data_IF_738680068964
#
_entry.id   IF_738680068964
#
_cell.length_a   1.000
_cell.length_b   1.000
_cell.length_c   1.000
_cell.angle_alpha   90.00
_cell.angle_beta   90.00
_cell.angle_gamma   90.00
#
_symmetry.space_group_name_H-M   'P 1'
#
loop_
_entity.id
_entity.type
_entity.pdbx_description
1 polymer ?
#
# COMPACT_ATOMS: atom_id res chain seq x y z
N UNK A 1 21.14 -24.10 20.58
CA UNK A 1 20.43 -23.50 20.38
C UNK A 1 19.56 -23.41 21.60
N UNK A 2 19.57 -22.35 22.61
CA UNK A 2 19.02 -22.99 24.05
C UNK A 2 17.73 -23.11 24.31
N UNK A 3 17.57 -23.53 25.51
CA UNK A 3 16.14 -24.49 25.90
C UNK A 3 15.82 -23.24 26.41
N UNK A 4 16.36 -22.23 26.79
CA UNK A 4 15.55 -20.97 27.32
C UNK A 4 14.42 -20.29 26.56
N UNK A 5 14.45 -20.41 24.90
CA UNK A 5 13.45 -20.05 24.14
C UNK A 5 12.56 -20.40 23.81
N UNK A 6 12.15 -21.91 24.09
CA UNK A 6 11.31 -22.46 23.96
C UNK A 6 10.46 -22.41 24.96
N UNK A 7 10.95 -22.41 26.29
CA UNK A 7 10.12 -21.70 27.12
C UNK A 7 9.27 -20.63 27.42
N UNK A 8 10.17 -19.62 27.05
CA UNK A 8 9.15 -18.42 27.22
C UNK A 8 8.12 -17.89 26.00
N UNK A 9 7.94 -19.07 24.77
CA UNK A 9 7.09 -19.18 23.82
C UNK A 9 5.43 -19.62 24.85
N UNK A 10 6.08 -20.60 25.40
CA UNK A 10 5.14 -21.83 26.06
C UNK A 10 3.95 -20.64 27.06
N UNK A 11 4.37 -19.85 27.74
CA UNK A 11 4.11 -19.09 28.78
C UNK A 11 2.75 -17.65 28.24
N UNK A 12 2.79 -17.65 26.81
CA UNK A 12 2.16 -16.42 26.22
C UNK A 12 0.50 -17.68 26.02
N UNK A 13 0.55 -18.39 26.63
CA UNK A 13 -1.01 -18.71 26.36
C UNK A 13 -2.03 -18.58 27.34
N UNK A 14 -2.60 -17.48 27.12
CA UNK A 14 -4.53 -17.30 27.18
C UNK A 14 -4.96 -16.08 27.10
N UNK A 15 -4.13 -15.16 26.77
CA UNK A 15 -5.31 -13.80 26.00
C UNK A 15 -5.08 -13.46 24.52
N UNK A 16 -5.85 -14.07 23.97
CA UNK A 16 -5.80 -13.83 22.45
C UNK A 16 -7.61 -13.29 22.64
N UNK A 17 -7.36 -12.00 22.33
CA UNK A 17 -8.89 -11.10 22.33
C UNK A 17 -9.21 -11.48 21.01
N UNK A 18 -9.14 -11.77 19.86
CA UNK A 18 -8.92 -11.96 18.38
C UNK A 18 -9.89 -13.16 18.47
N UNK A 19 -10.14 -14.09 19.35
CA UNK A 19 -10.95 -15.02 19.15
C UNK A 19 -12.31 -14.79 19.45
N UNK A 20 -12.17 -14.10 20.86
CA UNK A 20 -13.66 -13.13 20.96
C UNK A 20 -14.37 -12.46 20.56
N UNK A 21 -13.37 -12.08 19.39
CA UNK A 21 -14.41 -10.81 18.43
C UNK A 21 -14.95 -11.14 17.26
N UNK A 22 -14.27 -13.08 17.09
CA UNK A 22 -14.96 -13.49 15.98
C UNK A 22 -16.34 -14.35 16.95
N UNK A 23 -16.31 -14.64 17.92
CA UNK A 23 -17.78 -15.34 18.45
C UNK A 23 -18.85 -14.26 18.60
N UNK A 24 -18.75 -12.97 18.51
CA UNK A 24 -19.93 -11.71 19.10
C UNK A 24 -20.63 -11.61 17.24
N UNK A 25 -19.84 -12.15 16.37
CA UNK A 25 -20.26 -12.19 15.14
C UNK A 25 -21.31 -13.19 14.54
N UNK A 26 -22.01 -14.16 15.53
CA UNK A 26 -23.21 -15.08 15.13
C UNK A 26 -24.28 -14.56 15.67
N UNK A 27 -24.64 -13.21 15.15
CA UNK A 27 -25.91 -12.86 15.85
C UNK A 27 -26.63 -13.59 14.05
N UNK A 28 -27.88 -13.60 13.68
CA UNK A 28 -28.91 -14.44 12.36
C UNK A 28 -28.07 -12.96 12.01
N UNK A 29 -27.53 -13.36 10.95
CA UNK A 29 -26.97 -12.77 9.71
C UNK A 29 -28.17 -12.40 8.74
N UNK A 30 -29.39 -11.51 8.57
CA UNK A 30 -30.49 -11.55 7.61
C UNK A 30 -29.45 -12.42 6.32
N UNK A 31 -30.72 -13.19 5.24
CA UNK A 31 -30.33 -13.52 4.28
C UNK A 31 -29.54 -12.59 3.46
N UNK A 32 -29.80 -11.63 3.37
CA UNK A 32 -29.41 -10.40 2.14
C UNK A 32 -27.69 -10.25 2.58
N UNK A 33 -27.20 -10.08 3.42
CA UNK A 33 -25.94 -10.01 3.86
C UNK A 33 -25.08 -10.37 3.43
N UNK A 34 -23.94 -9.84 2.83
CA UNK A 34 -22.58 -9.95 2.45
C UNK A 34 -21.79 -10.18 3.54
N UNK A 35 -21.14 -11.18 3.98
CA UNK A 35 -19.90 -11.41 5.03
C UNK A 35 -18.76 -11.67 4.39
N UNK A 36 -17.32 -10.79 4.46
CA UNK A 36 -16.40 -11.47 3.96
C UNK A 36 -15.61 -11.73 5.73
N UNK A 37 -14.67 -11.99 5.88
CA UNK A 37 -13.79 -12.03 7.15
C UNK A 37 -12.32 -12.69 6.24
N UNK A 38 -11.15 -12.44 6.94
CA UNK A 38 -10.10 -12.65 6.70
C UNK A 38 -9.23 -12.72 7.95
N UNK A 39 -8.26 -13.56 8.35
CA UNK A 39 -7.32 -13.69 9.32
C UNK A 39 -5.85 -13.96 8.82
N UNK A 40 -4.85 -13.33 9.02
CA UNK A 40 -3.51 -13.48 8.71
C UNK A 40 -2.65 -13.85 9.90
N UNK A 41 -1.96 -15.10 10.14
CA UNK A 41 -1.22 -14.80 11.23
C UNK A 41 0.22 -15.39 10.09
N UNK A 42 1.33 -14.72 10.69
CA UNK A 42 2.69 -14.31 10.07
C UNK A 42 3.81 -14.82 11.27
N UNK A 43 4.60 -15.40 11.28
CA UNK A 43 5.47 -15.67 11.97
C UNK A 43 7.02 -15.66 11.46
N UNK A 44 7.45 -14.08 11.91
CA UNK A 44 9.31 -14.12 10.67
C UNK A 44 10.34 -14.05 12.07
N UNK A 45 11.45 -15.30 11.05
CA UNK A 45 12.70 -14.76 11.73
C UNK A 45 13.35 -13.95 10.93
N UNK A 46 14.14 -13.11 11.28
CA UNK A 46 15.23 -12.14 10.95
C UNK A 46 16.06 -11.54 11.67
N UNK A 47 17.02 -11.65 11.36
CA UNK A 47 18.43 -10.47 11.98
C UNK A 47 18.37 -9.10 12.27
N UNK A 48 18.43 -8.27 13.33
CA UNK A 48 18.00 -6.82 13.47
C UNK A 48 19.68 -6.65 13.81
N UNK A 49 19.66 -5.33 13.32
CA UNK A 49 21.11 -4.28 13.67
C UNK A 49 20.37 -3.27 14.75
N UNK A 50 20.85 -3.60 15.87
CA UNK A 50 20.41 -2.55 16.82
C UNK A 50 21.87 -2.15 17.41
N UNK A 51 21.93 -0.54 17.68
CA UNK A 51 23.21 -0.07 18.66
C UNK A 51 24.52 -0.82 17.97
N UNK A 52 24.82 -1.12 16.90
CA UNK A 52 26.34 -1.75 16.54
C UNK A 52 26.53 -3.47 16.98
N UNK A 53 25.19 -3.77 17.28
CA UNK A 53 25.18 -5.27 16.98
C UNK A 53 23.73 -6.46 16.56
N UNK A 54 24.17 -7.26 15.66
CA UNK A 54 23.19 -8.00 14.84
C UNK A 54 22.60 -9.04 16.18
N UNK A 55 21.18 -9.29 16.13
CA UNK A 55 20.27 -10.09 17.09
C UNK A 55 19.16 -10.54 16.09
N UNK A 56 19.46 -11.91 16.21
CA UNK A 56 18.05 -13.11 16.09
C UNK A 56 16.68 -12.42 16.32
N UNK A 57 16.08 -12.09 16.09
CA UNK A 57 14.20 -11.67 16.29
C UNK A 57 13.14 -12.13 15.70
N UNK A 58 12.14 -12.72 16.48
CA UNK A 58 11.00 -13.43 16.01
C UNK A 58 9.79 -12.38 16.44
N UNK A 59 9.39 -12.37 14.87
CA UNK A 59 7.69 -11.37 15.24
C UNK A 59 6.71 -12.53 14.81
N UNK A 60 5.77 -11.86 15.17
CA UNK A 60 4.42 -12.75 15.25
C UNK A 60 3.88 -11.51 14.78
N UNK A 61 2.78 -11.96 14.11
CA UNK A 61 1.86 -10.27 13.19
C UNK A 61 0.29 -11.19 13.23
N UNK A 62 -0.43 -10.58 13.38
CA UNK A 62 -1.65 -11.05 12.73
C UNK A 62 -2.57 -9.67 12.42
N UNK A 63 -3.37 -10.03 11.52
CA UNK A 63 -4.05 -9.47 10.30
C UNK A 63 -5.21 -9.97 10.71
N UNK A 64 -6.56 -9.07 10.80
CA UNK A 64 -7.79 -9.15 10.84
C UNK A 64 -8.85 -8.31 9.75
N UNK A 65 -9.46 -8.70 9.07
CA UNK A 65 -10.24 -8.24 8.50
C UNK A 65 -11.54 -8.34 8.40
N UNK A 66 -12.83 -7.55 7.96
CA UNK A 66 -13.93 -7.88 8.39
C UNK A 66 -14.79 -7.09 7.63
N UNK A 67 -15.97 -7.00 6.41
CA UNK A 67 -16.69 -6.51 5.56
C UNK A 67 -17.82 -6.96 5.41
N UNK A 68 -18.74 -6.10 5.86
CA UNK A 68 -20.09 -6.56 6.17
C UNK A 68 -21.01 -5.68 4.93
N UNK A 69 -21.67 -6.00 3.94
CA UNK A 69 -22.16 -5.24 3.39
C UNK A 69 -23.61 -6.06 2.51
N UNK A 70 -24.35 -5.33 2.44
CA UNK A 70 -25.96 -4.64 1.81
C UNK A 70 -26.11 -5.14 3.04
N UNK A 71 -26.57 -4.48 4.02
CA UNK A 71 -27.06 -4.26 5.42
C UNK A 71 -28.53 -3.80 4.75
N UNK A 72 -29.65 -4.42 5.42
CA UNK A 72 -31.02 -3.99 5.03
C UNK A 72 -31.26 -2.92 6.16
N UNK A 73 -31.58 -2.01 5.92
CA UNK A 73 -31.49 -0.44 6.92
C UNK A 73 -32.90 0.23 6.31
N UNK A 74 -33.66 0.65 6.49
CA UNK A 74 -34.90 1.46 6.33
C UNK A 74 -34.31 2.93 5.92
N UNK A 75 -34.75 3.53 4.51
CA UNK A 75 -34.04 4.61 4.43
C UNK A 75 -32.25 4.93 4.64
N UNK A 76 -31.95 4.05 4.11
CA UNK A 76 -30.77 3.82 4.11
C UNK A 76 -30.21 2.66 2.45
N UNK A 77 -29.74 3.26 1.97
CA UNK A 77 -28.99 2.21 0.52
C UNK A 77 -27.31 2.06 1.09
N UNK A 78 -27.63 0.62 0.90
CA UNK A 78 -25.98 0.15 0.61
C UNK A 78 -25.29 0.28 2.11
N UNK A 79 -25.95 -0.40 3.00
CA UNK A 79 -25.04 0.19 4.44
C UNK A 79 -24.26 -1.22 4.22
N UNK A 80 -23.15 -0.44 4.30
CA UNK A 80 -21.65 -1.39 5.03
C UNK A 80 -20.93 -1.11 5.84
N UNK A 81 -20.31 -2.35 6.53
CA UNK A 81 -19.29 -1.95 8.00
C UNK A 81 -18.27 -2.48 7.35
N UNK A 82 -16.63 -2.46 8.11
CA UNK A 82 -14.92 -2.47 7.53
C UNK A 82 -14.66 -2.20 8.69
N UNK A 83 -13.72 -3.24 9.28
CA UNK A 83 -12.85 -3.27 9.96
C UNK A 83 -11.76 -4.00 9.11
N UNK A 84 -10.60 -3.44 9.42
CA UNK A 84 -8.97 -3.68 9.04
C UNK A 84 -8.35 -3.92 10.57
N UNK A 85 -7.83 -4.34 11.13
CA UNK A 85 -6.41 -4.46 12.25
C UNK A 85 -5.44 -5.38 11.99
N UNK A 86 -4.65 -4.85 13.10
CA UNK A 86 -3.21 -5.99 13.23
C UNK A 86 -2.48 -5.69 14.22
N UNK A 87 -2.13 -7.02 14.77
CA UNK A 87 -1.36 -6.36 16.06
C UNK A 87 0.03 -7.60 15.57
N UNK A 88 1.29 -7.58 16.52
CA UNK A 88 2.58 -7.40 16.23
C UNK A 88 2.81 -8.07 17.92
N UNK A 89 3.94 -9.04 17.79
CA UNK A 89 4.42 -9.17 19.49
C UNK A 89 6.24 -9.50 18.60
N UNK A 90 7.04 -9.26 19.16
CA UNK A 90 8.44 -9.49 19.04
C UNK A 90 9.08 -9.58 19.99
N UNK A 91 9.93 -10.28 20.07
CA UNK A 91 10.86 -10.83 20.58
C UNK A 91 12.09 -10.37 21.66
N UNK A 92 12.52 -9.22 20.56
CA UNK A 92 13.22 -8.03 20.65
C UNK A 92 12.36 -6.68 21.55
N UNK A 93 13.31 -6.63 22.65
CA UNK A 93 12.77 -5.77 23.48
C UNK A 93 13.85 -4.08 23.39
N UNK A 94 13.26 -3.65 23.12
CA UNK A 94 14.40 -2.25 23.11
C UNK A 94 13.26 -0.89 22.89
N UNK A 95 14.12 0.48 23.45
CA UNK A 95 13.47 1.56 23.10
C UNK A 95 12.77 1.51 22.10
N UNK A 96 12.80 0.78 20.81
CA UNK A 96 11.88 1.41 19.81
C UNK A 96 10.96 0.03 19.71
N UNK A 97 11.17 -0.80 19.92
CA UNK A 97 10.32 -1.81 20.35
C UNK A 97 9.48 -2.65 21.30
N UNK A 98 8.51 -2.17 21.63
CA UNK A 98 7.70 -2.46 22.96
C UNK A 98 7.38 -3.87 23.27
N UNK A 99 8.04 -4.53 22.15
CA UNK A 99 7.32 -6.16 22.24
C UNK A 99 6.18 -6.31 21.94
N UNK A 100 5.23 -5.58 22.20
CA UNK A 100 4.22 -6.15 21.86
C UNK A 100 3.35 -4.37 20.91
N UNK A 101 2.66 -4.44 19.61
CA UNK A 101 2.04 -3.53 19.49
C UNK A 101 0.66 -4.06 18.37
N UNK A 102 0.32 -3.21 17.81
CA UNK A 102 -1.05 -3.06 17.51
C UNK A 102 -1.50 -1.81 17.21
N UNK A 103 -2.92 -1.80 15.89
CA UNK A 103 -3.71 -0.70 15.51
C UNK A 103 -4.77 -1.01 14.58
N UNK A 104 -5.78 -0.30 14.54
CA UNK A 104 -6.76 -0.66 13.80
C UNK A 104 -6.53 0.13 12.93
N UNK A 105 -6.57 -0.09 11.67
CA UNK A 105 -5.90 0.62 10.40
C UNK A 105 -7.35 1.03 9.52
N UNK A 106 -8.14 0.62 9.70
CA UNK A 106 -10.10 0.74 9.15
C UNK A 106 -10.90 0.43 10.53
N UNK A 107 -12.37 1.26 10.62
CA UNK A 107 -13.29 0.93 11.47
C UNK A 107 -14.27 2.22 10.49
N UNK A 108 -15.49 1.62 10.33
CA UNK A 108 -15.86 2.68 9.63
C UNK A 108 -17.40 2.12 9.26
N UNK A 109 -18.23 3.19 9.22
CA UNK A 109 -19.69 2.50 8.45
C UNK A 109 -19.75 3.33 7.42
N UNK A 110 -20.30 2.89 6.56
CA UNK A 110 -20.73 3.86 5.06
C UNK A 110 -21.99 2.89 4.28
N UNK A 111 -22.92 4.28 4.42
CA UNK A 111 -24.29 4.15 4.00
C UNK A 111 -24.55 5.07 2.43
N UNK A 112 -25.45 4.63 1.79
CA UNK A 112 -26.19 5.99 1.15
C UNK A 112 -27.44 6.48 1.31
N UNK A 113 -28.07 7.44 1.11
CA UNK A 113 -29.19 7.84 1.27
C UNK A 113 -29.72 8.48 -0.12
N UNK A 114 -31.11 9.12 -0.22
CA UNK A 114 -31.54 9.59 -1.25
C UNK A 114 -31.22 8.77 -2.83
N UNK A 115 -31.24 7.83 -3.04
CA UNK A 115 -31.29 7.13 -4.24
C UNK A 115 -29.71 7.16 -4.50
N UNK A 116 -28.67 6.88 -3.22
CA UNK A 116 -27.58 7.38 -4.10
C UNK A 116 -26.49 8.77 -4.36
N UNK A 117 -27.90 9.74 -3.83
CA UNK A 117 -27.30 11.17 -4.11
C UNK A 117 -26.25 11.74 -3.15
N UNK A 118 -26.21 11.06 -1.27
CA UNK A 118 -25.74 11.33 -0.74
C UNK A 118 -25.16 9.98 -0.31
N UNK A 119 -23.71 9.78 -0.29
CA UNK A 119 -23.36 8.70 0.46
C UNK A 119 -22.53 9.49 1.43
N UNK A 120 -22.76 9.00 2.73
CA UNK A 120 -21.83 8.70 4.04
C UNK A 120 -21.26 8.08 4.66
N UNK A 121 -19.99 8.62 5.52
CA UNK A 121 -18.76 7.78 5.73
C UNK A 121 -18.29 8.27 7.61
N UNK A 122 -18.55 7.22 8.08
CA UNK A 122 -18.44 7.69 9.14
C UNK A 122 -17.37 6.55 10.48
N UNK A 123 -16.00 6.88 10.87
CA UNK A 123 -15.27 6.74 12.12
C UNK A 123 -14.05 6.72 10.89
N UNK A 124 -13.27 5.79 11.47
CA UNK A 124 -11.56 5.30 11.07
C UNK A 124 -11.64 5.01 9.30
N UNK A 125 -11.20 6.06 8.66
CA UNK A 125 -11.39 6.03 7.43
C UNK A 125 -10.00 6.60 6.38
N UNK A 126 -9.86 6.22 5.09
CA UNK A 126 -9.03 6.73 4.35
C UNK A 126 -9.82 7.63 3.44
N UNK A 127 -9.49 8.82 3.17
CA UNK A 127 -10.19 10.04 2.53
C UNK A 127 -8.70 10.37 1.70
N UNK A 128 -9.15 10.36 0.18
CA UNK A 128 -8.21 9.76 -0.91
C UNK A 128 -8.80 11.36 -2.20
N UNK A 129 -7.58 11.52 -3.01
CA UNK A 129 -7.70 12.61 -4.08
C UNK A 129 -7.33 14.00 -3.63
N UNK A 130 -7.61 14.30 -4.74
CA UNK A 130 -6.98 16.33 -4.35
C UNK A 130 -5.75 16.21 -3.16
N UNK A 131 -6.14 17.65 -3.06
CA UNK A 131 -5.31 17.84 -1.83
C UNK A 131 -5.21 16.71 -0.81
N UNK A 132 -6.26 16.13 -0.53
CA UNK A 132 -6.03 15.47 1.20
C UNK A 132 -5.10 14.04 0.33
N UNK A 133 -4.74 13.82 -1.36
CA UNK A 133 -3.53 12.63 -1.50
C UNK A 133 -4.36 11.35 -0.59
N UNK A 134 -3.98 11.29 0.75
CA UNK A 134 -4.37 9.94 1.15
C UNK A 134 -4.54 10.40 2.51
N UNK A 135 -5.02 10.81 3.49
CA UNK A 135 -5.36 11.49 4.70
C UNK A 135 -6.31 10.22 5.57
N UNK A 136 -5.61 9.28 6.64
CA UNK A 136 -6.52 8.61 7.32
C UNK A 136 -7.06 9.71 8.48
N UNK A 137 -8.24 9.11 8.73
CA UNK A 137 -9.08 9.99 9.46
C UNK A 137 -9.60 9.30 10.37
N UNK A 138 -10.31 9.84 11.63
CA UNK A 138 -11.03 9.73 12.53
C UNK A 138 -12.37 10.46 12.90
N UNK A 139 -13.34 10.53 11.93
CA UNK A 139 -13.92 11.49 11.61
C UNK A 139 -15.64 11.05 10.70
N UNK A 140 -15.92 12.09 10.19
CA UNK A 140 -17.23 11.81 8.75
C UNK A 140 -16.23 12.47 7.66
N UNK A 141 -16.69 11.45 6.44
CA UNK A 141 -16.56 11.94 5.38
C UNK A 141 -17.97 12.00 4.17
N UNK A 142 -18.56 12.96 3.47
CA UNK A 142 -19.62 12.72 2.81
C UNK A 142 -19.65 13.35 1.07
N UNK A 143 -20.22 12.19 0.56
CA UNK A 143 -20.25 12.70 -0.56
C UNK A 143 -21.86 13.31 -1.19
N UNK A 144 -22.05 14.26 -1.87
CA UNK A 144 -23.36 14.81 -2.09
C UNK A 144 -23.08 15.12 -3.93
N UNK A 145 -23.85 13.81 -4.76
CA UNK A 145 -24.30 14.09 -6.08
C UNK A 145 -25.56 15.13 -6.70
N UNK A 146 -25.13 16.19 -7.59
CA UNK A 146 -25.98 17.00 -7.44
C UNK A 146 -26.53 16.29 -9.02
N UNK A 147 -25.98 15.82 -9.26
CA UNK A 147 -26.59 15.09 -11.19
C UNK A 147 -25.23 13.94 -10.97
N UNK A 148 -25.54 13.30 -12.01
CA UNK A 148 -24.37 12.00 -12.84
C UNK A 148 -22.85 12.92 -13.15
N UNK A 149 -23.17 13.84 -13.65
CA UNK A 149 -22.10 15.02 -14.12
C UNK A 149 -21.32 15.81 -12.81
N UNK A 150 -22.11 16.27 -12.09
CA UNK A 150 -21.47 17.05 -10.94
C UNK A 150 -21.77 16.40 -9.46
N UNK A 151 -20.42 16.20 -8.55
CA UNK A 151 -21.04 16.03 -6.93
C UNK A 151 -19.63 17.04 -6.11
N UNK A 152 -19.84 17.00 -4.90
CA UNK A 152 -18.92 17.93 -4.04
C UNK A 152 -18.82 16.77 -2.69
N UNK A 153 -17.92 16.44 -2.07
CA UNK A 153 -17.29 15.76 -1.13
C UNK A 153 -16.29 16.35 0.08
N UNK A 154 -17.22 16.40 1.12
CA UNK A 154 -16.56 17.06 2.43
C UNK A 154 -16.04 16.04 3.60
N UNK A 155 -15.27 16.04 4.27
CA UNK A 155 -14.72 15.58 5.45
C UNK A 155 -13.94 16.28 6.68
N UNK A 156 -14.38 15.84 7.84
CA UNK A 156 -13.58 16.48 8.54
C UNK A 156 -13.36 15.39 10.10
N UNK A 157 -12.42 15.18 10.97
CA UNK A 157 -11.76 14.83 11.65
C UNK A 157 -10.59 14.65 12.42
N UNK A 158 -10.21 13.89 13.43
CA UNK A 158 -9.10 13.84 13.60
C UNK A 158 -8.09 13.39 12.56
N UNK A 159 -6.42 13.84 11.89
CA UNK A 159 -6.04 12.90 10.82
C UNK A 159 -5.55 11.45 11.99
N UNK A 160 -5.05 10.58 11.82
CA UNK A 160 -4.73 9.33 12.24
C UNK A 160 -3.25 9.28 11.78
N UNK A 161 -2.10 8.99 12.34
CA UNK A 161 -0.55 8.49 11.90
C UNK A 161 -0.87 7.30 12.38
N UNK A 162 -0.97 5.67 11.85
CA UNK A 162 -0.65 4.31 12.01
C UNK A 162 0.61 4.42 12.54
N UNK A 163 1.02 4.09 13.22
CA UNK A 163 2.16 3.64 14.43
C UNK A 163 2.99 4.39 15.23
N UNK A 164 3.05 5.86 15.33
CA UNK A 164 4.35 6.56 16.01
C UNK A 164 3.55 7.64 17.37
N UNK A 165 2.42 8.38 16.90
CA UNK A 165 1.93 9.15 17.91
C UNK A 165 0.71 9.62 17.27
N UNK A 166 -0.22 9.26 18.54
CA UNK A 166 -1.83 9.80 17.88
C UNK A 166 -1.22 11.66 18.20
N UNK A 167 -1.27 12.47 17.10
CA UNK A 167 -0.70 13.91 16.95
C UNK A 167 -2.05 14.31 18.59
N UNK A 168 -2.13 14.79 19.37
CA UNK A 168 -2.66 15.34 20.13
C UNK A 168 -3.11 16.77 19.89
N UNK A 169 -4.39 16.96 19.53
CA UNK A 169 -5.04 17.75 19.42
C UNK A 169 -5.12 18.60 17.37
N UNK A 170 -4.93 17.52 16.73
CA UNK A 170 -4.89 17.66 15.60
C UNK A 170 -6.18 17.39 14.97
N UNK A 171 -6.65 18.74 13.98
CA UNK A 171 -7.96 18.00 13.42
C UNK A 171 -7.66 18.68 12.04
N UNK A 172 -8.47 18.17 11.08
CA UNK A 172 -8.22 18.08 9.81
C UNK A 172 -9.58 18.39 9.32
N UNK A 173 -10.33 19.40 8.01
CA UNK A 173 -10.84 19.17 7.31
C UNK A 173 -11.01 19.77 5.82
N UNK A 174 -11.78 19.28 4.98
CA UNK A 174 -11.49 19.54 3.42
C UNK A 174 -12.44 18.97 2.44
N UNK A 175 -12.81 18.85 1.76
CA UNK A 175 -13.38 19.14 0.48
C UNK A 175 -12.66 19.02 -0.84
N UNK A 176 -13.72 18.55 -1.58
CA UNK A 176 -13.47 18.49 -3.21
C UNK A 176 -15.11 18.68 -4.24
N UNK A 177 -14.64 19.23 -5.32
CA UNK A 177 -16.12 19.65 -6.23
C UNK A 177 -15.53 18.49 -7.48
N UNK A 178 -16.33 18.17 -8.04
CA UNK A 178 -15.42 17.23 -9.49
C UNK A 178 -17.10 17.34 -10.41
N UNK A 179 -16.56 17.30 -11.11
CA UNK A 179 -16.95 16.99 -12.82
C UNK A 179 -17.14 16.15 -13.71
N UNK A 180 -17.67 15.06 -14.65
CA UNK A 180 -17.87 13.82 -14.84
C UNK A 180 -18.27 14.64 -16.35
N UNK A 181 -17.74 15.15 -17.30
CA UNK A 181 -18.07 15.35 -18.34
C UNK A 181 -18.42 14.02 -19.14
N UNK A 182 -17.62 13.03 -19.32
CA UNK A 182 -18.55 11.97 -19.76
C UNK A 182 -17.88 10.46 -18.92
N UNK A 183 -18.10 9.49 -19.94
CA UNK A 183 -17.45 8.06 -18.97
C UNK A 183 -15.59 8.05 -18.98
N UNK A 184 -15.39 7.58 -17.88
CA UNK A 184 -13.43 7.72 -17.72
C UNK A 184 -13.51 9.06 -17.72
N UNK A 185 -13.77 10.30 -17.66
CA UNK A 185 -13.41 11.96 -17.38
C UNK A 185 -14.19 11.82 -15.84
N UNK A 186 -13.04 12.85 -15.25
CA UNK A 186 -13.32 13.38 -14.02
C UNK A 186 -12.51 14.71 -13.90
N UNK A 187 -13.17 15.68 -13.52
CA UNK A 187 -11.65 17.47 -13.25
C UNK A 187 -12.48 17.40 -11.72
N UNK A 188 -11.38 17.57 -10.72
CA UNK A 188 -11.60 18.09 -9.49
C UNK A 188 -10.89 19.26 -9.05
N UNK A 189 -10.97 20.04 -8.07
CA UNK A 189 -10.49 21.32 -6.84
C UNK A 189 -11.23 20.08 -5.84
N UNK A 190 -10.22 21.13 -5.20
CA UNK A 190 -9.97 20.45 -3.61
C UNK A 190 -8.84 21.72 -2.86
N UNK A 191 -9.56 21.36 -1.39
CA UNK A 191 -9.07 22.13 -0.64
C UNK A 191 -8.76 20.88 0.81
N UNK A 192 -7.41 20.98 1.64
CA UNK A 192 -7.21 20.80 2.89
C UNK A 192 -6.61 21.65 3.81
N UNK A 193 -7.50 21.45 5.26
CA UNK A 193 -6.69 21.72 6.01
C UNK A 193 -6.56 21.42 7.29
N UNK A 194 -5.04 21.56 7.93
CA UNK A 194 -5.00 20.80 8.69
C UNK A 194 -4.65 21.91 10.39
N UNK A 195 -5.14 21.72 11.98
CA UNK A 195 -4.84 22.35 12.65
C UNK A 195 -4.68 21.92 13.70
N UNK A 196 -3.30 21.89 14.30
CA UNK A 196 -2.47 21.62 15.49
C UNK A 196 -2.67 22.34 16.42
N UNK A 197 -2.92 21.43 17.55
CA UNK A 197 -3.17 22.67 18.39
C UNK A 197 -4.64 23.80 18.41
N UNK A 198 -3.73 24.71 18.43
CA UNK A 198 -4.22 26.31 18.13
C UNK A 198 -3.44 27.11 16.66
N UNK A 199 -2.38 26.46 16.11
CA UNK A 199 -1.37 26.74 14.80
C UNK A 199 -1.90 25.98 13.66
N UNK A 200 -2.42 26.56 12.45
CA UNK A 200 -2.17 26.35 11.66
C UNK A 200 -0.91 25.57 10.92
N UNK A 201 -1.37 24.25 10.64
CA UNK A 201 -0.30 23.34 10.48
C UNK A 201 0.06 23.30 8.83
N UNK A 202 -1.15 23.11 8.21
CA UNK A 202 -0.94 22.83 6.92
C UNK A 202 -2.32 23.80 6.02
N UNK A 203 -2.15 23.81 4.93
CA UNK A 203 -3.15 24.51 4.02
C UNK A 203 -3.00 24.17 3.04
N UNK A 204 -3.56 23.31 1.72
CA UNK A 204 -3.20 23.30 0.73
C UNK A 204 -4.29 23.08 -0.49
N UNK A 205 -4.37 23.72 -1.33
CA UNK A 205 -5.65 23.57 -2.76
C UNK A 205 -4.59 22.64 -3.31
N UNK A 206 -5.92 21.82 -4.04
CA UNK A 206 -5.34 20.71 -5.13
C UNK A 206 -6.43 21.12 -6.77
N UNK A 207 -5.44 20.70 -7.39
CA UNK A 207 -6.46 20.41 -8.39
C UNK A 207 -6.07 18.63 -9.38
N UNK A 208 -7.24 17.73 -9.70
CA UNK A 208 -6.72 16.20 -10.28
C UNK A 208 -7.85 16.52 -11.56
N UNK A 209 -7.32 15.27 -12.36
CA UNK A 209 -8.30 14.92 -13.16
C UNK A 209 -8.13 13.75 -13.77
N UNK A 210 -8.80 13.25 -14.68
CA UNK A 210 -8.72 11.84 -15.29
C UNK A 210 -9.58 12.33 -16.88
N UNK A 211 -8.52 12.17 -17.95
CA UNK A 211 -9.72 12.92 -18.98
C UNK A 211 -9.52 11.38 -19.98
N UNK A 212 -10.22 10.93 -20.57
CA UNK A 212 -10.11 9.35 -21.69
C UNK A 212 -10.30 10.81 -22.79
N UNK A 213 -9.13 11.05 -23.22
CA UNK A 213 -9.10 12.16 -24.58
C UNK A 213 -9.31 11.63 -25.79
N UNK A 214 -9.43 10.37 -25.75
CA UNK A 214 -9.69 9.46 -27.51
C UNK A 214 -9.65 7.58 -26.62
N UNK A 215 -10.67 7.18 -27.59
CA UNK A 215 -10.84 5.78 -26.51
C UNK A 215 -9.83 5.00 -26.71
N UNK A 216 -8.30 5.00 -26.77
CA UNK A 216 -7.25 4.67 -26.65
C UNK A 216 -6.25 5.58 -25.82
N UNK A 217 -6.43 6.75 -25.83
CA UNK A 217 -5.45 7.69 -24.99
C UNK A 217 -6.19 8.13 -24.08
N UNK A 218 -5.46 8.28 -22.71
CA UNK A 218 -5.98 8.73 -21.52
C UNK A 218 -4.93 9.54 -20.77
N UNK A 219 -5.07 10.61 -19.82
CA UNK A 219 -4.04 11.19 -19.30
C UNK A 219 -5.50 11.45 -17.74
N UNK A 220 -3.80 11.29 -16.94
CA UNK A 220 -4.29 11.69 -15.53
C UNK A 220 -3.33 13.00 -15.24
N UNK A 221 -3.90 13.87 -14.35
CA UNK A 221 -2.89 14.90 -13.72
C UNK A 221 -3.13 15.42 -12.15
N UNK A 222 -2.39 15.76 -11.76
CA UNK A 222 -2.79 16.28 -10.60
C UNK A 222 -1.39 17.22 -10.01
N UNK A 223 -2.26 18.03 -9.27
CA UNK A 223 -1.67 19.21 -8.63
C UNK A 223 -1.78 19.76 -7.54
N UNK A 224 -0.93 19.94 -6.25
CA UNK A 224 -0.81 20.65 -4.98
C UNK A 224 -0.06 21.40 -4.51
N UNK A 225 -0.77 22.99 -4.52
CA UNK A 225 -0.29 24.12 -3.71
C UNK A 225 -0.21 23.80 -2.77
N UNK A 226 0.98 24.68 -1.56
CA UNK A 226 0.62 24.85 0.15
C UNK A 226 0.58 25.86 -0.34
N UNK A 227 -0.74 26.70 0.28
CA UNK A 227 -1.23 28.20 0.75
C UNK A 227 -0.05 28.88 1.69
N UNK A 228 0.48 27.95 2.77
CA UNK A 228 1.36 28.32 3.59
C UNK A 228 2.57 28.52 3.65
N UNK A 229 3.26 27.74 2.62
CA UNK A 229 4.68 27.53 2.00
C UNK A 229 4.85 28.41 0.58
N UNK A 230 3.79 28.78 -0.20
CA UNK A 230 3.69 29.63 -1.42
C UNK A 230 4.09 29.03 -2.61
N UNK A 231 4.03 27.59 -2.31
CA UNK A 231 5.02 26.68 -3.61
C UNK A 231 3.96 25.43 -4.22
N UNK A 232 4.62 25.30 -4.78
CA UNK A 232 3.75 23.74 -5.49
C UNK A 232 4.25 22.56 -4.25
N UNK A 233 3.73 22.00 -3.29
CA UNK A 233 4.25 20.88 -2.88
C UNK A 233 4.22 18.99 -4.15
N UNK A 234 3.54 18.87 -4.62
CA UNK A 234 3.47 18.16 -5.71
C UNK A 234 2.66 18.35 -6.91
N UNK A 235 3.15 17.74 -7.92
CA UNK A 235 2.13 18.28 -9.39
C UNK A 235 2.80 16.47 -9.82
N UNK A 236 1.64 15.83 -10.68
CA UNK A 236 2.08 14.56 -11.33
C UNK A 236 0.79 14.75 -13.07
N UNK A 237 1.72 14.73 -13.70
CA UNK A 237 0.93 14.15 -15.27
C UNK A 237 1.56 13.06 -15.61
N UNK A 238 0.37 11.95 -16.36
CA UNK A 238 0.68 10.79 -17.02
C UNK A 238 -0.19 10.64 -18.41
N UNK A 239 0.21 10.51 -19.27
CA UNK A 239 -0.31 9.96 -20.49
C UNK A 239 -0.12 8.71 -21.26
N UNK A 240 -1.03 8.13 -21.28
CA UNK A 240 -1.30 6.79 -21.51
C UNK A 240 -1.98 6.70 -23.33
N UNK A 241 -1.16 5.91 -24.36
CA UNK A 241 -1.63 5.50 -25.19
C UNK A 241 -1.49 3.97 -25.81
N UNK A 242 -2.38 3.70 -26.08
CA UNK A 242 -2.64 2.50 -26.63
C UNK A 242 -2.50 2.30 -28.04
N UNK A 243 -1.28 2.37 -28.56
CA UNK A 243 -1.01 2.35 -30.25
C UNK A 243 -1.20 1.72 -30.62
N UNK A 244 -1.34 0.28 -30.34
CA UNK A 244 -1.65 -0.97 -30.92
C UNK A 244 -2.65 -2.07 -29.74
N UNK A 245 -3.43 -2.87 -30.25
CA UNK A 245 -3.65 -4.10 -29.11
C UNK A 245 -2.42 -4.58 -28.16
N UNK A 246 -1.72 -4.67 -28.34
CA UNK A 246 -0.69 -5.52 -27.93
C UNK A 246 0.62 -4.23 -26.89
N UNK A 247 0.94 -2.85 -27.55
CA UNK A 247 1.56 -2.24 -27.37
C UNK A 247 0.72 -0.86 -26.80
N UNK A 248 1.29 -0.52 -25.24
CA UNK A 248 1.07 0.72 -24.71
C UNK A 248 2.29 1.31 -24.74
N UNK A 249 2.11 2.87 -24.60
CA UNK A 249 2.94 3.65 -24.90
C UNK A 249 2.93 4.65 -23.59
N UNK A 250 3.46 5.12 -22.63
CA UNK A 250 3.40 6.00 -22.00
C UNK A 250 4.31 6.83 -21.40
N UNK A 251 4.03 8.72 -21.29
CA UNK A 251 4.71 9.62 -20.98
C UNK A 251 4.10 10.09 -19.20
N UNK A 252 5.36 9.82 -18.28
CA UNK A 252 5.11 11.14 -16.97
C UNK A 252 6.22 11.99 -17.04
N UNK A 253 5.65 12.82 -16.07
CA UNK A 253 6.01 14.10 -15.55
C UNK A 253 5.77 13.64 -14.06
N UNK A 254 6.71 14.88 -12.59
CA UNK A 254 6.27 15.11 -11.89
C UNK A 254 7.22 15.55 -11.19
N UNK A 255 6.54 16.39 -10.21
CA UNK A 255 7.44 17.22 -9.14
C UNK A 255 7.06 16.52 -7.60
N UNK A 256 7.69 16.84 -6.93
CA UNK A 256 7.62 16.72 -5.07
C UNK A 256 8.21 17.38 -4.64
N UNK A 257 7.81 18.15 -3.64
CA UNK A 257 8.37 18.80 -2.67
C UNK A 257 8.57 17.73 -1.26
N UNK A 258 9.44 17.24 -0.72
CA UNK A 258 9.39 16.16 0.20
C UNK A 258 8.78 16.38 1.52
N UNK A 259 9.41 17.63 2.24
CA UNK A 259 9.40 18.36 3.32
C UNK A 259 7.83 18.79 3.74
N UNK A 260 7.39 19.02 2.25
CA UNK A 260 6.09 19.55 2.85
C UNK A 260 4.98 18.15 3.51
N UNK A 261 5.44 17.30 3.03
CA UNK A 261 4.68 15.97 2.93
C UNK A 261 4.76 15.66 4.75
N UNK A 262 6.09 15.60 5.09
CA UNK A 262 6.23 14.82 6.31
C UNK A 262 5.86 16.07 7.43
N UNK A 263 5.40 15.28 8.81
CA UNK A 263 5.13 16.10 9.57
C UNK A 263 6.29 16.60 10.00
N UNK A 264 6.39 18.39 10.54
CA UNK A 264 7.47 19.12 10.86
C UNK A 264 8.48 18.21 12.14
N UNK A 265 7.65 17.23 13.51
CA UNK A 265 7.61 16.57 14.02
C UNK A 265 8.95 14.98 13.67
N UNK A 266 8.49 15.21 12.23
CA UNK A 266 9.03 14.13 11.62
C UNK A 266 10.75 13.61 11.79
N UNK A 267 11.58 12.91 12.40
CA UNK A 267 13.03 12.84 11.64
C UNK A 267 13.33 12.64 10.53
N UNK A 268 12.31 12.18 9.40
CA UNK A 268 12.65 12.18 8.25
C UNK A 268 12.55 13.43 7.54
N UNK A 269 11.93 14.69 7.81
CA UNK A 269 11.76 15.62 7.43
C UNK A 269 13.14 16.41 7.57
N UNK A 270 14.50 16.08 8.20
CA UNK A 270 15.34 16.51 8.28
C UNK A 270 16.28 16.06 6.93
N UNK A 271 15.68 14.90 6.37
CA UNK A 271 16.46 13.84 5.49
C UNK A 271 15.76 14.15 3.96
N UNK A 272 14.93 14.66 4.06
CA UNK A 272 13.95 15.26 2.64
C UNK A 272 14.07 16.10 2.68
N UNK A 273 15.15 17.31 2.44
CA UNK A 273 14.76 18.48 2.32
C UNK A 273 14.87 19.15 0.61
N UNK A 274 15.09 18.51 -0.32
CA UNK A 274 15.45 17.97 -1.84
C UNK A 274 14.01 17.91 -2.34
N UNK A 275 13.81 18.90 -3.32
CA UNK A 275 12.86 18.74 -4.54
C UNK A 275 13.40 17.74 -5.22
N UNK A 276 11.96 17.15 -5.76
CA UNK A 276 12.98 16.19 -6.89
C UNK A 276 12.02 16.28 -8.15
N UNK A 277 12.23 16.70 -9.71
CA UNK A 277 11.79 16.78 -10.46
C UNK A 277 12.11 15.42 -11.21
N UNK A 278 10.81 14.64 -12.26
CA UNK A 278 11.55 13.78 -12.96
C UNK A 278 10.48 14.07 -14.52
N UNK A 279 10.98 13.94 -15.45
CA UNK A 279 10.20 13.42 -16.54
C UNK A 279 10.66 12.25 -17.87
N UNK A 280 9.68 11.83 -17.97
CA UNK A 280 10.52 9.94 -18.77
C UNK A 280 9.57 9.91 -19.50
N UNK A 281 9.05 8.04 -19.79
CA UNK A 281 7.87 7.43 -20.31
C UNK A 281 8.69 6.24 -20.44
N UNK A 282 7.99 5.48 -20.98
CA UNK A 282 7.94 4.12 -21.58
C UNK A 282 7.02 3.16 -22.45
N UNK A 283 7.31 1.86 -22.35
CA UNK A 283 6.24 1.01 -22.85
C UNK A 283 5.93 -0.06 -22.42
N UNK A 284 4.74 -0.55 -22.77
CA UNK A 284 4.40 -2.04 -21.98
C UNK A 284 3.83 -2.89 -23.74
N UNK A 285 4.76 -3.92 -24.39
CA UNK A 285 4.69 -4.69 -24.98
C UNK A 285 4.63 -6.11 -24.84
N UNK A 286 3.25 -6.58 -25.28
CA UNK A 286 3.11 -8.21 -25.29
C UNK A 286 3.45 -8.43 -26.53
N UNK A 287 4.46 -8.82 -26.66
CA UNK A 287 5.59 -9.53 -27.68
C UNK A 287 4.23 -10.80 -28.63
N UNK A 288 4.23 -11.27 -27.43
CA UNK A 288 3.72 -12.61 -27.93
C UNK A 288 2.52 -12.90 -26.89
N UNK A 289 1.45 -14.33 -27.03
CA UNK A 289 0.80 -14.37 -25.63
C UNK A 289 1.50 -14.90 -24.56
N UNK A 290 2.66 -15.48 -24.48
CA UNK A 290 3.96 -16.06 -23.32
C UNK A 290 4.88 -14.78 -22.95
N UNK A 291 4.88 -13.58 -23.55
CA UNK A 291 6.31 -12.97 -24.06
C UNK A 291 5.69 -11.65 -23.42
N UNK A 292 5.69 -10.93 -22.39
CA UNK A 292 5.49 -9.29 -22.13
C UNK A 292 7.34 -8.96 -22.23
N UNK A 293 7.33 -7.77 -22.44
CA UNK A 293 8.25 -6.42 -22.48
C UNK A 293 7.59 -5.32 -21.34
N UNK A 294 8.57 -4.65 -20.53
CA UNK A 294 7.97 -3.11 -20.11
C UNK A 294 9.31 -2.46 -20.18
N UNK A 295 9.60 -1.61 -20.66
CA UNK A 295 10.35 -0.67 -20.89
C UNK A 295 10.28 0.80 -20.33
N UNK A 296 10.96 1.14 -18.77
CA UNK A 296 10.81 2.54 -18.66
C UNK A 296 11.96 3.72 -18.50
N UNK A 297 11.86 4.85 -18.96
CA UNK A 297 13.23 5.38 -18.39
C UNK A 297 12.86 6.89 -18.05
N UNK A 298 13.11 7.83 -17.26
CA UNK A 298 13.10 8.85 -17.21
C UNK A 298 14.51 9.70 -16.29
N UNK A 299 14.27 11.13 -16.48
CA UNK A 299 15.48 11.91 -16.18
C UNK A 299 14.81 12.59 -14.92
N UNK A 300 15.93 12.67 -13.90
CA UNK A 300 15.67 13.31 -12.45
C UNK A 300 16.42 14.77 -12.11
N UNK A 301 15.80 14.84 -12.29
CA UNK A 301 16.04 16.39 -11.49
C UNK A 301 16.16 16.80 -10.01
N UNK A 302 17.25 16.83 -8.84
CA UNK A 302 17.31 17.09 -7.59
C UNK A 302 18.53 18.12 -7.09
N UNK A 303 18.12 18.38 -6.07
CA UNK A 303 19.36 19.19 -5.81
C UNK A 303 20.45 18.63 -5.60
N UNK A 304 21.54 19.58 -6.29
CA UNK A 304 22.75 18.92 -6.46
C UNK A 304 23.05 18.45 -7.72
N UNK A 305 21.95 18.08 -8.70
CA UNK A 305 22.16 18.40 -9.55
C UNK A 305 21.08 17.04 -10.33
N UNK A 306 21.38 16.06 -11.80
CA UNK A 306 20.66 15.51 -12.32
C UNK A 306 20.76 13.96 -12.27
N UNK A 307 19.70 13.26 -12.20
CA UNK A 307 20.06 11.67 -12.06
C UNK A 307 19.08 11.20 -13.76
N UNK A 308 19.39 9.75 -13.40
CA UNK A 308 18.54 9.00 -14.94
C UNK A 308 17.95 8.09 -14.13
N UNK A 309 17.06 6.91 -14.02
CA UNK A 309 16.28 5.81 -13.59
C UNK A 309 16.36 4.88 -15.08
N UNK A 310 16.32 4.23 -15.02
CA UNK A 310 15.91 3.31 -16.10
C UNK A 310 15.50 2.00 -15.76
N UNK A 311 14.17 1.37 -15.90
CA UNK A 311 13.54 0.06 -15.74
C UNK A 311 13.27 -0.64 -17.07
N UNK A 312 13.78 -1.88 -16.93
CA UNK A 312 13.91 -3.14 -17.83
C UNK A 312 13.04 -4.32 -17.60
N UNK A 313 12.14 -4.89 -17.46
CA UNK A 313 11.41 -6.37 -17.10
C UNK A 313 10.88 -6.71 -18.29
N UNK A 314 10.88 -8.18 -18.55
CA UNK A 314 10.46 -9.01 -19.17
C UNK A 314 9.73 -10.52 -18.38
N UNK A 315 8.71 -10.53 -18.87
CA UNK A 315 7.88 -11.83 -18.08
C UNK A 315 7.96 -12.99 -18.66
N UNK A 316 7.98 -14.05 -18.87
CA UNK A 316 8.03 -15.15 -19.94
C UNK A 316 7.13 -16.32 -19.43
N UNK A 317 5.82 -16.69 -19.76
CA UNK A 317 4.68 -17.98 -19.67
C UNK A 317 5.62 -19.30 -20.23
N UNK A 318 6.42 -19.95 -19.30
CA UNK A 318 7.24 -20.92 -20.13
C UNK A 318 6.17 -22.53 -20.49
N UNK A 319 5.45 -22.11 -19.48
CA UNK A 319 4.18 -23.46 -19.67
C UNK A 319 2.93 -22.59 -19.22
N UNK A 320 1.63 -23.26 -19.46
CA UNK A 320 0.50 -23.30 -18.51
C UNK A 320 0.22 -23.28 -16.46
N UNK A 321 1.59 -23.83 -16.49
CA UNK A 321 2.02 -23.92 -14.97
C UNK A 321 3.70 -22.88 -14.54
N UNK A 322 4.16 -22.60 -15.25
CA UNK A 322 5.32 -21.88 -15.21
C UNK A 322 5.56 -20.57 -15.74
N UNK A 323 6.06 -19.94 -14.97
CA UNK A 323 6.60 -17.75 -15.36
C UNK A 323 7.25 -17.80 -14.94
N UNK A 324 8.77 -17.11 -15.62
CA UNK A 324 9.71 -16.38 -15.21
C UNK A 324 9.93 -15.08 -15.52
N UNK A 325 10.32 -14.16 -14.86
CA UNK A 325 10.84 -13.00 -15.30
C UNK A 325 12.24 -12.43 -14.78
N UNK A 326 12.59 -11.29 -15.67
CA UNK A 326 13.98 -11.06 -15.49
C UNK A 326 13.68 -9.39 -15.58
N UNK A 327 14.61 -8.69 -14.27
CA UNK A 327 14.51 -7.18 -14.34
C UNK A 327 16.08 -6.75 -14.22
N UNK A 328 15.89 -5.22 -14.35
CA UNK A 328 17.44 -4.42 -14.48
C UNK A 328 16.75 -3.08 -14.75
N UNK A 329 16.93 -2.98 -13.04
CA UNK A 329 17.11 -1.29 -13.17
C UNK A 329 18.33 -0.77 -12.63
N UNK A 330 18.60 0.54 -13.19
CA UNK A 330 19.38 1.50 -13.05
C UNK A 330 19.19 2.84 -12.58
N UNK A 331 19.25 3.33 -10.95
CA UNK A 331 19.25 4.95 -10.42
C UNK A 331 20.72 5.29 -10.49
N UNK A 332 20.61 6.61 -11.24
CA UNK A 332 21.90 7.03 -10.77
C UNK A 332 21.09 9.29 -10.48
N UNK A 333 21.69 8.98 -9.26
CA UNK A 333 22.05 10.24 -8.49
C UNK A 333 23.38 10.65 -7.89
N UNK A 334 23.35 12.18 -8.05
CA UNK A 334 24.31 13.01 -7.90
C UNK A 334 25.28 12.33 -6.61
N UNK A 335 24.52 11.82 -5.63
CA UNK A 335 24.98 11.26 -4.27
C UNK A 335 25.40 9.79 -4.07
N UNK A 336 24.67 9.17 -5.62
CA UNK A 336 25.27 7.67 -5.57
C UNK A 336 24.43 7.25 -6.73
N UNK A 337 24.87 6.04 -7.34
CA UNK A 337 24.23 5.08 -8.09
C UNK A 337 23.98 3.31 -7.85
N UNK A 338 22.88 3.41 -8.19
CA UNK A 338 22.48 1.72 -7.57
C UNK A 338 22.07 0.34 -9.64
N UNK A 339 22.44 -0.03 -9.33
CA UNK A 339 22.14 -0.90 -10.44
C UNK A 339 21.57 -2.94 -9.97
N UNK A 340 20.29 -2.67 -9.89
CA UNK A 340 19.32 -3.94 -9.54
C UNK A 340 19.39 -4.83 -10.81
N UNK A 341 19.77 -6.47 -10.63
CA UNK A 341 19.04 -7.20 -11.43
C UNK A 341 18.64 -8.37 -10.59
N UNK A 342 17.47 -8.53 -11.29
CA UNK A 342 16.60 -9.72 -10.46
C UNK A 342 15.76 -11.01 -11.46
N UNK A 343 16.00 -11.82 -11.21
CA UNK A 343 15.50 -12.99 -11.98
C UNK A 343 14.83 -13.62 -10.78
N UNK A 344 13.32 -14.18 -11.37
CA UNK A 344 12.29 -14.73 -10.39
C UNK A 344 12.03 -15.74 -11.64
N UNK A 345 11.24 -17.26 -10.68
CA UNK A 345 10.69 -17.94 -11.32
C UNK A 345 9.42 -18.30 -10.40
N UNK A 346 8.21 -19.06 -11.28
CA UNK A 346 7.32 -19.43 -9.88
C UNK A 346 6.48 -20.72 -10.73
N UNK A 347 6.33 -21.84 -9.94
CA UNK A 347 6.22 -22.99 -11.17
C UNK A 347 4.50 -23.43 -10.18
N UNK A 348 3.17 -23.84 -10.61
CA UNK A 348 2.37 -24.53 -10.15
C UNK A 348 2.90 -26.28 -9.86
N UNK A 349 3.21 -26.63 -9.11
CA UNK A 349 3.01 -28.17 -9.55
C UNK A 349 1.55 -28.68 -9.59
N UNK A 350 0.83 -28.65 -8.62
CA UNK A 350 -0.86 -28.54 -8.96
C UNK A 350 -1.43 -27.26 -8.77
N UNK A 351 -3.17 -27.51 -8.69
CA UNK A 351 -4.30 -26.63 -8.49
C UNK A 351 -3.92 -25.79 -7.29
N UNK A 352 -3.33 -27.10 -5.79
CA UNK A 352 -3.08 -26.49 -4.71
C UNK A 352 -1.75 -25.34 -4.10
N UNK A 353 -0.26 -26.20 -4.70
CA UNK A 353 0.59 -25.86 -4.56
C UNK A 353 1.81 -25.33 -5.57
N UNK A 354 1.61 -23.91 -5.35
CA UNK A 354 2.65 -23.11 -6.15
C UNK A 354 3.91 -23.08 -5.12
N UNK A 355 5.68 -23.40 -6.11
CA UNK A 355 6.58 -22.71 -6.23
C UNK A 355 7.02 -21.39 -6.39
N UNK A 356 8.23 -20.55 -5.69
CA UNK A 356 8.44 -19.53 -6.45
C UNK A 356 10.04 -19.27 -5.76
N UNK A 357 10.92 -19.23 -6.95
CA UNK A 357 12.24 -18.67 -6.33
C UNK A 357 12.87 -17.51 -6.96
N UNK A 358 13.21 -16.73 -6.68
CA UNK A 358 13.70 -15.08 -6.98
C UNK A 358 15.30 -14.92 -5.85
N UNK A 359 16.48 -14.62 -7.48
CA UNK A 359 17.53 -13.33 -6.90
C UNK A 359 17.81 -12.56 -7.18
N UNK A 360 17.99 -11.89 -6.47
CA UNK A 360 18.14 -10.02 -6.66
C UNK A 360 19.64 -9.77 -6.33
N UNK A 361 20.37 -8.82 -7.09
CA UNK A 361 21.45 -8.56 -6.89
C UNK A 361 21.50 -7.22 -7.12
N UNK A 362 22.12 -6.27 -6.16
CA UNK A 362 22.57 -4.89 -6.48
C UNK A 362 23.74 -4.37 -6.40
N UNK A 363 24.45 -3.30 -7.27
CA UNK A 363 25.36 -3.04 -6.58
C UNK A 363 25.24 -1.40 -7.09
N UNK A 364 26.41 -1.39 -5.97
CA UNK A 364 26.46 0.20 -5.44
C UNK A 364 27.64 1.50 -6.21
N UNK A 365 27.58 2.41 -6.62
CA UNK A 365 28.43 2.96 -7.08
C UNK A 365 29.48 3.85 -6.23
N UNK A 366 28.74 4.17 -4.85
CA UNK A 366 29.39 4.35 -3.79
C UNK A 366 28.76 3.59 -2.76
N UNK A 367 29.76 2.54 -2.25
CA UNK A 367 29.87 1.71 -1.18
C UNK A 367 28.94 2.55 0.29
N UNK A 368 27.68 1.33 0.83
CA UNK A 368 27.53 1.51 2.29
C UNK A 368 27.60 0.79 2.93
N UNK A 369 28.27 1.09 3.82
CA UNK A 369 29.26 0.50 5.01
C UNK A 369 29.99 -0.63 4.35
N UNK A 370 30.97 0.00 3.71
CA UNK A 370 32.62 -0.23 3.14
C UNK A 370 32.03 -1.74 1.98
N UNK A 371 30.69 -2.05 1.55
CA UNK A 371 29.99 -2.48 0.78
C UNK A 371 29.77 -1.75 -0.18
N UNK A 372 30.46 -2.67 -1.37
CA UNK A 372 29.60 -1.84 -2.33
C UNK A 372 28.40 -3.17 -3.19
N UNK A 373 27.89 -3.97 -2.67
CA UNK A 373 26.55 -4.36 -2.94
C UNK A 373 26.08 -5.33 -2.22
N UNK A 374 24.91 -6.09 -2.68
CA UNK A 374 24.29 -7.00 -2.04
C UNK A 374 23.54 -8.12 -2.79
N UNK A 375 23.54 -9.25 -2.27
CA UNK A 375 22.55 -10.63 -3.07
C UNK A 375 22.17 -11.48 -2.66
N UNK A 376 20.40 -11.21 -2.89
CA UNK A 376 19.63 -11.46 -1.67
C UNK A 376 18.77 -13.07 -2.75
N UNK A 377 19.01 -14.23 -1.99
CA UNK A 377 17.89 -15.30 -2.80
C UNK A 377 16.85 -15.47 -1.67
N UNK A 378 15.59 -15.96 -2.53
CA UNK A 378 14.23 -16.25 -1.84
C UNK A 378 13.95 -17.28 -2.52
N UNK A 379 13.48 -18.20 -2.02
CA UNK A 379 12.11 -19.67 -2.47
C UNK A 379 11.07 -19.26 -1.65
N UNK A 380 10.24 -19.84 -2.22
CA UNK A 380 8.72 -20.15 -1.43
C UNK A 380 8.01 -21.61 -2.20
N UNK A 381 6.84 -21.34 -1.16
CA UNK A 381 5.88 -22.43 -1.54
C UNK A 381 4.73 -21.72 -0.64
N UNK A 382 3.95 -22.10 -1.81
CA UNK A 382 2.40 -21.81 -1.26
C UNK A 382 1.39 -22.65 -1.30
N UNK A 383 0.37 -22.78 -0.60
CA UNK A 383 -0.31 -24.27 -0.43
C UNK A 383 -1.55 -23.56 -0.07
N UNK A 384 -3.07 -24.01 -1.17
CA UNK A 384 -4.24 -23.88 -0.96
C UNK A 384 -4.47 -25.12 -0.11
N UNK A 385 -4.97 -24.80 1.14
CA UNK A 385 -5.42 -26.14 1.76
C UNK A 385 -7.11 -26.59 1.26
N UNK A 386 -7.53 -25.72 1.03
CA UNK A 386 -8.90 -25.53 0.82
C UNK A 386 -9.75 -25.05 1.94
N UNK A 387 -11.45 -24.54 2.12
CA UNK A 387 -12.55 -23.87 2.49
C UNK A 387 -11.67 -22.92 2.75
N UNK A 388 -11.29 -21.77 2.52
CA UNK A 388 -10.52 -20.51 2.95
C UNK A 388 -9.52 -20.93 3.18
N UNK A 389 -9.38 -21.76 3.86
CA UNK A 389 -7.13 -21.80 4.34
C UNK A 389 -6.14 -21.77 3.11
N UNK A 390 -5.17 -20.86 3.67
CA UNK A 390 -3.95 -20.75 2.99
C UNK A 390 -2.94 -21.22 3.80
N UNK A 391 -1.68 -21.36 3.18
CA UNK A 391 -0.42 -21.52 3.74
C UNK A 391 1.13 -20.85 2.85
N UNK A 392 1.96 -20.36 3.48
CA UNK A 392 3.05 -19.80 2.79
C UNK A 392 4.14 -20.14 3.55
N UNK A 393 5.14 -21.05 3.49
CA UNK A 393 6.55 -21.04 3.61
C UNK A 393 7.72 -20.24 2.76
N UNK A 394 8.25 -19.18 3.12
CA UNK A 394 9.30 -18.54 2.80
C UNK A 394 10.31 -18.15 3.42
N UNK A 395 11.98 -18.86 2.79
CA UNK A 395 12.87 -18.71 3.23
C UNK A 395 13.74 -17.35 2.17
N UNK A 396 14.69 -16.78 2.73
CA UNK A 396 15.65 -16.11 2.16
C UNK A 396 16.88 -15.91 2.50
N UNK A 397 18.28 -15.84 1.64
CA UNK A 397 19.72 -15.68 2.48
C UNK A 397 20.14 -15.17 1.32
N UNK A 398 20.89 -14.22 1.70
CA UNK A 398 21.84 -13.35 1.31
C UNK A 398 22.86 -12.56 1.78
N UNK A 399 23.79 -11.42 1.50
CA UNK A 399 24.22 -10.72 2.03
C UNK A 399 23.59 -9.58 1.42
N UNK A 400 23.96 -7.84 2.49
CA UNK A 400 23.61 -6.61 2.29
C UNK A 400 24.25 -5.94 2.73
N UNK A 401 24.88 -4.32 2.51
CA UNK A 401 24.96 -3.49 3.31
C UNK A 401 25.41 -3.42 4.55
N UNK A 402 24.33 -4.07 5.51
CA UNK A 402 24.00 -3.65 6.93
C UNK A 402 24.52 -5.49 7.77
N UNK A 403 24.28 -6.45 7.00
CA UNK A 403 24.12 -8.01 7.06
C UNK A 403 25.36 -8.43 6.41
N UNK A 404 26.70 -9.39 6.81
CA UNK A 404 27.71 -10.14 6.34
C UNK A 404 26.60 -11.15 5.90
N UNK A 405 25.79 -12.11 6.52
CA UNK A 405 24.96 -12.99 6.04
C UNK A 405 23.22 -12.77 7.10
N UNK A 406 22.22 -12.28 6.01
CA UNK A 406 21.16 -12.26 5.98
C UNK A 406 19.98 -13.29 6.29
N UNK A 407 19.62 -14.29 6.87
CA UNK A 407 18.76 -15.24 6.74
C UNK A 407 17.36 -15.13 7.62
N UNK A 408 16.48 -14.93 6.54
CA UNK A 408 15.23 -14.90 7.18
C UNK A 408 13.80 -16.14 6.50
N UNK A 409 13.06 -16.15 7.56
CA UNK A 409 12.46 -17.47 7.49
C UNK A 409 10.80 -17.05 7.99
N UNK A 410 9.99 -16.86 6.51
CA UNK A 410 8.32 -16.92 6.93
C UNK A 410 7.30 -17.65 7.46
N UNK A 411 6.42 -17.74 7.73
CA UNK A 411 5.47 -18.88 7.76
C UNK A 411 4.57 -18.24 8.17
N UNK A 412 3.70 -17.97 6.82
CA UNK A 412 2.14 -17.65 6.79
C UNK A 412 1.13 -18.35 6.46
N UNK A 413 0.17 -18.37 7.73
CA UNK A 413 -1.65 -19.07 7.83
C UNK A 413 -2.40 -17.89 7.22
N UNK A 414 -3.44 -18.09 6.13
CA UNK A 414 -4.37 -17.16 6.19
C UNK A 414 -5.51 -18.08 5.91
N UNK A 415 -6.72 -17.24 6.61
CA UNK A 415 -7.83 -17.91 6.04
C UNK A 415 -8.86 -16.64 5.70
N UNK A 416 -9.88 -17.02 4.63
CA UNK A 416 -10.73 -16.19 4.40
C UNK A 416 -12.07 -16.58 3.88
N UNK A 417 -13.12 -16.11 4.76
CA UNK A 417 -14.74 -16.34 4.89
C UNK A 417 -14.95 -15.66 4.17
N UNK A 418 -16.45 -16.18 2.96
CA UNK A 418 -17.30 -15.47 2.49
C UNK A 418 -18.21 -16.04 2.14
N UNK A 419 -19.53 -15.54 2.62
CA UNK A 419 -20.80 -16.25 2.33
C UNK A 419 -21.63 -16.16 1.31
N UNK A 420 -21.25 -15.49 0.42
CA UNK A 420 -21.19 -14.40 -1.13
C UNK A 420 -21.24 -16.22 -1.90
N UNK A 421 -19.96 -16.97 -1.12
CA UNK A 421 -19.28 -18.24 -2.45
C UNK A 421 -20.17 -19.14 -2.07
N UNK A 422 -20.91 -19.32 -0.71
CA UNK A 422 -21.36 -20.18 -0.54
C UNK A 422 -22.83 -20.18 -0.79
N UNK A 423 -23.70 -19.35 -1.08
CA UNK A 423 -24.81 -19.13 -1.57
C UNK A 423 -24.85 -19.59 -3.10
N UNK A 424 -23.69 -19.50 -3.94
CA UNK A 424 -23.02 -19.63 -5.52
C UNK A 424 -23.02 -21.01 -6.03
N UNK A 425 -22.13 -22.07 -5.23
CA UNK A 425 -22.50 -23.50 -4.87
C UNK A 425 -23.65 -23.88 -4.73
N UNK A 426 -24.63 -23.61 -4.32
CA UNK A 426 -25.79 -23.85 -3.54
C UNK A 426 -27.39 -24.00 -4.88
N UNK A 427 -26.87 -23.13 -6.12
CA UNK A 427 -27.50 -23.31 -7.12
C UNK A 427 -26.26 -24.54 -8.14
#
# INVERSE_FOLDING_TARGET
MNREIVGRIAGVGSRWPALALLSILWAPVAAAQVVDATSTTMLRLKPEWQAGDTRNGVWGTELVGLSVRNIEVAGVDDLNIQLSAWGQLSSLKDSIYTGSTGDIDLLYIQGALFNHHLSLTLGRQLVSGGAARVLQLDGVNGTLMFSRAFGVSAYAGAPTTSRFTYPVGEFAFGGRAFWRPSYGSEVGVSFLEIISGSVLSRQDVGVDGRWAVLPNVSATASGIFSIQEERVADASVTLNWQVLKDLEIFGKGAHTSPDLFLPLTSIFSVFADTNRDSAGGGLFWQITRQAGLYLEYQRLWVDGGNGDEADARTTIKLTRKSTMGLEARFLFVPTNGVTDLRAWVSHSLNEKIRLSADVEGTVLKNPVNATGGSIVGTASATWAIGSGWNAMLSGSLGATPFFQTAATLTARIGYTFSNWQQKGAAK
#
